data_IF_644408349873
#
_entry.id   IF_644408349873
#
_cell.length_a   1.000
_cell.length_b   1.000
_cell.length_c   1.000
_cell.angle_alpha   90.00
_cell.angle_beta   90.00
_cell.angle_gamma   90.00
#
_symmetry.space_group_name_H-M   'P 1'
#
loop_
_entity.id
_entity.type
_entity.pdbx_description
1 polymer ?
#
# COMPACT_ATOMS: atom_id res chain seq x y z
N UNK A 1 -46.52 36.38 -53.89
CA UNK A 1 -46.29 36.25 -52.61
C UNK A 1 -45.53 35.05 -52.78
N UNK A 2 -43.95 35.48 -52.18
CA UNK A 2 -42.96 34.27 -52.04
C UNK A 2 -42.30 33.75 -51.07
N UNK A 3 -43.12 32.10 -51.11
CA UNK A 3 -42.91 31.27 -49.50
C UNK A 3 -41.19 31.04 -49.27
N UNK A 4 -40.75 31.46 -48.45
CA UNK A 4 -39.20 31.48 -47.76
C UNK A 4 -39.53 30.10 -46.73
N UNK A 5 -38.97 28.96 -47.48
CA UNK A 5 -38.62 27.56 -46.76
C UNK A 5 -37.20 27.75 -46.12
N UNK A 6 -37.55 27.71 -44.27
CA UNK A 6 -36.95 27.88 -43.69
C UNK A 6 -35.92 26.40 -43.34
N UNK A 7 -34.82 26.02 -43.94
CA UNK A 7 -34.16 24.35 -43.47
C UNK A 7 -33.78 24.79 -41.80
N UNK A 8 -33.86 23.80 -40.92
CA UNK A 8 -33.35 23.95 -40.02
C UNK A 8 -32.53 22.71 -40.05
N UNK A 9 -31.08 23.25 -40.23
CA UNK A 9 -30.03 21.75 -39.84
C UNK A 9 -29.39 21.56 -38.72
N UNK A 10 -30.15 20.28 -38.19
CA UNK A 10 -29.86 19.96 -36.89
C UNK A 10 -28.63 19.53 -37.06
N UNK A 11 -27.36 20.25 -36.27
CA UNK A 11 -26.13 19.60 -35.74
C UNK A 11 -26.20 18.79 -35.05
N UNK A 12 -25.84 17.28 -35.16
CA UNK A 12 -25.25 16.25 -34.29
C UNK A 12 -23.76 16.39 -33.70
N UNK A 13 -24.08 16.82 -32.60
CA UNK A 13 -22.85 17.04 -31.49
C UNK A 13 -22.35 15.38 -31.01
N UNK A 14 -21.54 14.33 -31.75
CA UNK A 14 -21.25 13.47 -31.27
C UNK A 14 -20.05 13.84 -30.20
N UNK A 15 -20.36 13.36 -28.92
CA UNK A 15 -19.64 13.47 -28.19
C UNK A 15 -19.01 12.22 -27.82
N UNK A 16 -17.61 12.18 -28.19
CA UNK A 16 -16.70 10.91 -27.84
C UNK A 16 -16.44 11.24 -26.75
N UNK A 17 -16.70 10.27 -25.70
CA UNK A 17 -16.54 9.89 -24.03
C UNK A 17 -15.50 8.94 -24.59
N UNK A 18 -13.92 9.81 -24.49
CA UNK A 18 -12.64 8.62 -23.72
C UNK A 18 -13.27 8.29 -22.65
N UNK A 19 -12.93 6.90 -22.67
CA UNK A 19 -13.22 6.21 -21.33
C UNK A 19 -11.52 5.84 -21.22
N UNK A 20 -11.13 6.66 -20.30
CA UNK A 20 -9.92 6.61 -19.51
C UNK A 20 -9.65 5.12 -18.71
N UNK A 21 -8.81 4.29 -19.33
CA UNK A 21 -8.80 3.07 -18.57
C UNK A 21 -8.51 3.50 -17.48
N UNK A 22 -8.88 1.71 -16.52
CA UNK A 22 -8.82 2.27 -14.76
C UNK A 22 -7.63 1.91 -14.75
N UNK A 23 -7.06 2.86 -13.69
CA UNK A 23 -5.52 2.87 -13.13
C UNK A 23 -5.52 0.78 -12.55
N UNK A 24 -4.06 0.44 -12.49
CA UNK A 24 -4.06 -0.93 -12.21
C UNK A 24 -2.93 -0.83 -11.24
N UNK A 25 -3.40 -1.63 -10.38
CA UNK A 25 -2.22 -2.00 -8.97
C UNK A 25 -1.54 -3.33 -9.17
N UNK A 26 -0.52 -3.72 -9.09
CA UNK A 26 -0.13 -5.59 -8.79
C UNK A 26 -0.21 -5.92 -6.99
N UNK A 27 -0.42 -6.73 -7.08
CA UNK A 27 0.01 -7.55 -5.65
C UNK A 27 0.78 -8.56 -5.65
N UNK A 28 2.01 -7.78 -5.24
CA UNK A 28 3.33 -9.21 -4.91
C UNK A 28 3.04 -9.63 -3.74
N UNK A 29 2.88 -11.27 -3.52
CA UNK A 29 3.22 -11.60 -2.32
C UNK A 29 3.80 -12.93 -2.35
N UNK A 30 5.07 -12.94 -3.30
CA UNK A 30 6.33 -14.28 -2.74
C UNK A 30 6.55 -14.12 -1.55
N UNK A 31 7.31 -14.66 -0.88
CA UNK A 31 7.89 -15.10 0.56
C UNK A 31 9.17 -16.48 -0.08
N UNK A 32 10.39 -15.51 0.52
CA UNK A 32 11.35 -16.43 0.84
C UNK A 32 11.41 -17.14 1.78
N UNK A 33 10.39 -16.25 3.35
CA UNK A 33 11.55 -16.56 4.56
C UNK A 33 9.40 -17.04 5.20
N UNK A 34 9.28 -16.60 5.90
CA UNK A 34 7.59 -16.96 6.55
C UNK A 34 6.67 -16.64 5.59
N UNK A 35 5.50 -17.75 5.55
CA UNK A 35 4.41 -17.69 4.73
C UNK A 35 3.38 -17.30 5.58
N UNK A 36 2.29 -15.81 5.82
CA UNK A 36 1.48 -15.31 6.72
C UNK A 36 0.11 -15.83 5.98
N UNK A 37 -0.62 -16.69 6.45
CA UNK A 37 -1.62 -16.95 6.01
C UNK A 37 -3.05 -15.87 6.25
N UNK A 38 -2.48 -14.58 6.47
CA UNK A 38 -3.36 -13.53 6.12
C UNK A 38 -3.58 -13.10 4.06
N UNK A 39 -2.54 -13.46 3.64
CA UNK A 39 -2.25 -13.76 2.05
C UNK A 39 -3.24 -13.97 1.60
N UNK A 40 -4.00 -15.13 2.07
CA UNK A 40 -5.37 -15.48 1.49
C UNK A 40 -6.41 -14.89 1.82
N UNK A 41 -6.27 -14.06 2.40
CA UNK A 41 -7.92 -13.56 2.43
C UNK A 41 -7.55 -11.95 2.40
N UNK A 42 -6.03 -11.54 2.57
CA UNK A 42 -6.17 -9.98 1.83
C UNK A 42 -5.93 -9.93 0.55
N UNK A 43 -5.52 -11.34 -0.12
CA UNK A 43 -5.60 -10.51 -2.32
C UNK A 43 -7.17 -10.62 -2.64
N UNK A 44 -8.21 -11.28 -1.85
CA UNK A 44 -9.71 -11.15 -2.75
C UNK A 44 -9.94 -10.14 -1.86
N UNK A 45 -9.20 -9.48 -0.78
CA UNK A 45 -9.57 -8.07 0.12
C UNK A 45 -9.90 -6.81 -1.06
N UNK A 46 -8.33 -6.96 -1.40
CA UNK A 46 -8.14 -5.87 -2.01
C UNK A 46 -8.73 -5.88 -3.36
N UNK A 47 -8.66 -7.62 -4.10
CA UNK A 47 -9.20 -7.38 -5.17
C UNK A 47 -10.75 -6.56 -5.31
N UNK A 48 -11.83 -6.82 -4.37
CA UNK A 48 -13.07 -6.15 -3.88
C UNK A 48 -13.07 -4.92 -3.62
N UNK A 49 -12.17 -4.31 -3.12
CA UNK A 49 -11.61 -2.97 -3.02
C UNK A 49 -11.37 -2.39 -3.78
N UNK A 50 -10.63 -2.47 -5.25
CA UNK A 50 -10.23 -2.46 -6.76
C UNK A 50 -11.65 -2.34 -7.17
N UNK A 51 -12.70 -3.22 -7.04
CA UNK A 51 -13.85 -3.28 -7.86
C UNK A 51 -14.98 -2.28 -7.67
N UNK A 52 -14.63 -2.12 -5.89
CA UNK A 52 -15.68 -0.84 -5.50
C UNK A 52 -15.24 -0.03 -5.49
N UNK A 53 -13.80 0.61 -5.77
CA UNK A 53 -12.97 2.10 -6.20
C UNK A 53 -12.85 2.45 -7.35
N UNK A 54 -13.14 1.92 -8.12
CA UNK A 54 -12.79 1.80 -9.82
C UNK A 54 -11.15 1.58 -10.30
N UNK A 55 -10.43 0.86 -10.23
CA UNK A 55 -9.07 0.19 -10.33
C UNK A 55 -9.17 -1.26 -10.27
N UNK A 56 -8.12 -1.69 -11.21
CA UNK A 56 -7.80 -3.00 -11.67
C UNK A 56 -6.70 -3.49 -10.57
N UNK A 57 -6.89 -5.30 -10.26
CA UNK A 57 -5.77 -5.62 -9.25
C UNK A 57 -5.19 -6.68 -10.11
N UNK A 58 -3.94 -6.70 -10.55
CA UNK A 58 -3.25 -7.82 -10.61
C UNK A 58 -2.96 -8.76 -9.32
N UNK A 59 -2.17 -10.13 -9.61
CA UNK A 59 -1.51 -10.81 -8.70
C UNK A 59 -0.60 -12.07 -8.87
N UNK A 60 0.51 -11.46 -8.24
CA UNK A 60 1.38 -12.67 -8.77
C UNK A 60 2.38 -13.25 -7.40
N UNK A 61 3.16 -13.59 -7.38
CA UNK A 61 4.04 -14.56 -6.60
C UNK A 61 5.28 -14.27 -7.67
N UNK A 62 5.35 -13.99 -8.79
CA UNK A 62 6.36 -14.69 -9.81
C UNK A 62 7.13 -13.53 -10.10
N UNK A 63 8.50 -13.23 -9.69
CA UNK A 63 9.09 -12.70 -9.58
C UNK A 63 9.59 -11.82 -11.35
N UNK A 64 9.87 -12.77 -11.97
CA UNK A 64 10.17 -12.62 -13.13
C UNK A 64 8.91 -11.74 -13.96
N UNK A 65 8.11 -11.16 -13.27
CA UNK A 65 7.10 -10.36 -13.68
C UNK A 65 7.67 -8.71 -13.21
N UNK A 66 8.96 -8.50 -12.58
CA UNK A 66 9.40 -7.31 -12.27
C UNK A 66 10.58 -6.97 -13.59
N UNK A 67 9.89 -6.75 -14.58
CA UNK A 67 10.82 -5.75 -15.62
C UNK A 67 9.65 -4.47 -16.01
N UNK A 68 10.75 -3.73 -15.76
CA UNK A 68 10.43 -2.36 -16.33
C UNK A 68 8.67 -2.14 -17.25
N UNK A 69 9.13 -2.92 -18.27
CA UNK A 69 7.86 -3.06 -19.28
C UNK A 69 6.45 -3.91 -18.26
N UNK A 70 6.96 -4.52 -17.81
CA UNK A 70 5.61 -4.87 -17.02
C UNK A 70 4.98 -3.85 -15.82
N UNK A 71 6.18 -3.90 -15.29
CA UNK A 71 5.82 -2.31 -13.79
C UNK A 71 4.84 -1.41 -14.40
N UNK A 72 5.58 -0.73 -15.81
CA UNK A 72 5.19 0.55 -16.27
C UNK A 72 3.27 0.72 -16.38
N UNK A 73 2.56 -0.54 -16.49
CA UNK A 73 1.39 -0.99 -16.49
C UNK A 73 0.76 -0.56 -15.53
N UNK A 74 0.82 -0.45 -14.12
CA UNK A 74 0.64 -0.49 -13.02
C UNK A 74 1.04 0.63 -12.24
N UNK A 75 -0.35 1.45 -11.62
CA UNK A 75 -0.36 2.66 -10.79
C UNK A 75 0.53 2.53 -9.95
N UNK A 76 0.76 1.55 -9.13
CA UNK A 76 1.26 1.12 -7.67
C UNK A 76 1.70 -0.38 -7.53
N UNK A 77 2.54 -0.80 -7.06
CA UNK A 77 2.73 -2.04 -6.70
C UNK A 77 2.68 -2.07 -4.62
N UNK A 78 1.79 -2.94 -4.70
CA UNK A 78 1.26 -3.77 -2.98
C UNK A 78 2.55 -4.95 -2.98
N UNK A 79 3.15 -5.03 -2.04
CA UNK A 79 4.28 -6.02 -1.53
C UNK A 79 3.16 -5.86 -0.39
N UNK A 80 2.48 -7.47 -0.25
CA UNK A 80 1.48 -7.76 0.91
C UNK A 80 2.23 -9.20 1.53
N UNK A 81 2.81 -8.71 2.91
CA UNK A 81 3.42 -10.02 3.80
C UNK A 81 4.37 -10.38 3.26
N UNK A 82 4.86 -10.22 2.05
CA UNK A 82 6.49 -10.34 1.37
C UNK A 82 7.16 -10.42 2.97
N UNK A 83 8.59 -11.48 2.51
CA UNK A 83 9.27 -11.53 3.54
C UNK A 83 10.17 -12.40 2.81
N UNK A 84 11.83 -12.31 3.14
CA UNK A 84 13.10 -12.64 2.63
C UNK A 84 13.39 -12.01 1.23
N UNK A 85 14.35 -12.38 0.68
CA UNK A 85 15.15 -12.16 -0.61
C UNK A 85 14.48 -12.79 -1.67
N UNK A 86 13.36 -11.51 -2.17
CA UNK A 86 12.33 -12.28 -3.50
C UNK A 86 12.87 -12.03 -4.87
N UNK A 87 13.39 -10.73 -4.94
CA UNK A 87 13.66 -10.24 -6.35
C UNK A 87 15.65 -10.51 -5.90
N UNK A 88 15.75 -10.55 -7.70
CA UNK A 88 17.22 -10.31 -8.10
C UNK A 88 17.61 -9.03 -8.14
N UNK A 89 19.19 -9.02 -8.58
CA UNK A 89 19.56 -7.56 -8.97
C UNK A 89 18.93 -6.84 -10.45
N UNK A 90 18.77 -7.44 -11.60
CA UNK A 90 17.87 -7.26 -12.65
C UNK A 90 16.39 -6.57 -11.93
N UNK A 91 15.84 -7.25 -11.17
CA UNK A 91 14.39 -7.07 -10.58
C UNK A 91 14.73 -5.96 -9.95
N UNK A 92 15.78 -6.24 -9.04
CA UNK A 92 15.39 -4.99 -8.28
C UNK A 92 16.00 -3.78 -8.97
N UNK A 93 16.99 -3.70 -10.07
CA UNK A 93 16.93 -2.66 -10.84
C UNK A 93 16.11 -1.97 -11.54
N UNK A 94 14.84 -3.22 -12.28
CA UNK A 94 13.73 -2.42 -12.59
C UNK A 94 12.74 -2.11 -11.72
N UNK A 95 13.07 -2.40 -10.82
CA UNK A 95 11.95 -2.27 -9.69
C UNK A 95 11.98 -0.89 -9.20
N UNK A 96 14.00 -0.34 -9.35
CA UNK A 96 13.87 1.36 -8.96
C UNK A 96 13.59 2.18 -10.01
N UNK A 97 13.68 1.42 -11.05
CA UNK A 97 13.66 2.68 -12.16
C UNK A 97 12.14 2.86 -12.14
N UNK A 98 11.45 1.92 -11.72
CA UNK A 98 9.72 2.48 -11.90
C UNK A 98 9.23 3.49 -11.02
N UNK A 99 10.00 2.96 -9.64
CA UNK A 99 9.72 4.17 -8.68
C UNK A 99 10.12 5.33 -8.85
N UNK A 100 11.39 5.35 -9.59
CA UNK A 100 12.05 6.97 -9.87
C UNK A 100 11.80 7.12 -11.54
N UNK A 101 10.45 6.62 -12.11
CA UNK A 101 9.45 7.17 -12.96
C UNK A 101 8.06 7.50 -12.37
N UNK A 102 8.00 7.81 -10.77
CA UNK A 102 6.68 8.39 -10.63
C UNK A 102 6.03 7.15 -10.44
N UNK A 103 6.30 5.87 -9.73
CA UNK A 103 5.33 4.63 -9.27
C UNK A 103 5.20 4.47 -8.36
N UNK A 104 3.92 4.07 -7.38
CA UNK A 104 3.58 3.87 -6.33
C UNK A 104 4.10 2.45 -5.48
N UNK A 105 3.69 2.68 -4.16
CA UNK A 105 4.44 1.39 -3.53
C UNK A 105 3.87 1.26 -2.29
N UNK A 106 3.11 0.36 -1.95
CA UNK A 106 2.41 -0.06 -0.46
C UNK A 106 3.10 -1.44 0.04
N UNK A 107 3.54 -0.95 0.93
CA UNK A 107 4.04 -2.54 2.35
C UNK A 107 3.11 -2.73 2.89
N UNK A 108 2.91 -4.09 3.02
CA UNK A 108 1.98 -4.35 4.15
C UNK A 108 2.25 -5.29 5.07
N UNK A 109 2.59 -4.94 6.60
CA UNK A 109 2.58 -6.09 7.27
C UNK A 109 4.27 -6.40 7.08
N UNK A 110 4.49 -7.78 6.95
CA UNK A 110 5.57 -8.33 6.74
C UNK A 110 6.87 -7.56 5.20
N UNK A 111 6.35 -6.09 4.32
CA UNK A 111 7.28 -5.88 3.47
C UNK A 111 8.33 -5.06 4.38
N UNK A 112 8.37 -5.35 5.48
CA UNK A 112 9.55 -4.52 5.99
C UNK A 112 10.55 -5.68 6.59
N UNK A 113 10.19 -6.92 6.69
CA UNK A 113 10.97 -8.57 6.37
C UNK A 113 11.30 -9.61 5.21
N UNK A 114 11.37 -8.19 4.37
CA UNK A 114 11.83 -8.46 3.03
C UNK A 114 13.30 -7.69 2.60
N UNK A 115 13.87 -8.13 1.38
CA UNK A 115 14.98 -7.69 0.62
C UNK A 115 16.15 -7.10 1.93
N UNK A 116 16.42 -7.66 2.89
CA UNK A 116 17.52 -6.80 4.27
C UNK A 116 18.56 -6.29 3.66
N UNK A 117 19.60 -7.30 2.40
CA UNK A 117 20.68 -6.58 1.79
C UNK A 117 20.40 -5.39 0.94
N UNK A 118 19.25 -5.10 0.09
CA UNK A 118 19.08 -4.05 -0.22
C UNK A 118 18.12 -2.51 0.30
N UNK A 119 19.93 -1.87 0.58
CA UNK A 119 19.30 -0.42 1.27
C UNK A 119 18.26 -0.06 0.54
N UNK A 120 18.78 0.20 -0.79
CA UNK A 120 17.41 0.97 -1.23
C UNK A 120 16.17 0.75 -0.97
N UNK A 121 15.83 -0.75 -0.69
CA UNK A 121 14.73 -0.86 -0.46
C UNK A 121 14.40 -0.85 0.69
N UNK A 122 14.76 -0.53 1.88
CA UNK A 122 14.85 -0.66 3.52
C UNK A 122 14.33 0.93 3.11
N UNK A 123 15.39 2.05 2.69
CA UNK A 123 14.56 3.39 2.14
C UNK A 123 13.62 3.56 1.78
N UNK A 124 13.16 2.68 0.91
CA UNK A 124 11.68 2.99 0.27
C UNK A 124 10.42 2.54 1.04
N UNK A 125 10.45 1.27 1.34
CA UNK A 125 10.14 0.66 2.93
C UNK A 125 9.85 1.95 3.63
N UNK A 126 10.85 2.14 4.69
CA UNK A 126 11.01 3.03 5.70
C UNK A 126 11.47 2.53 6.72
N UNK A 127 11.65 1.22 6.50
CA UNK A 127 12.20 0.29 8.33
C UNK A 127 12.37 -1.13 8.03
N UNK A 128 13.35 -1.84 8.34
CA UNK A 128 13.30 -3.38 8.67
C UNK A 128 13.25 -3.90 9.96
N UNK A 129 11.74 -5.04 9.66
CA UNK A 129 11.95 -5.70 10.93
C UNK A 129 13.01 -6.36 11.76
N UNK A 130 12.72 -6.14 12.91
CA UNK A 130 13.34 -6.92 13.73
C UNK A 130 13.36 -8.11 14.61
N UNK A 131 11.90 -7.76 15.20
CA UNK A 131 11.13 -8.83 16.22
C UNK A 131 10.29 -8.36 16.31
N UNK A 132 9.15 -9.69 16.63
CA UNK A 132 7.82 -9.21 17.62
C UNK A 132 7.64 -9.88 18.63
N UNK A 133 6.19 -9.85 19.89
CA UNK A 133 5.88 -10.73 20.63
C UNK A 133 5.65 -11.38 20.22
N UNK A 134 6.30 -13.16 21.29
CA UNK A 134 5.43 -14.01 20.69
C UNK A 134 4.26 -14.73 20.04
N UNK A 135 3.22 -13.28 20.88
CA UNK A 135 1.49 -13.67 20.55
C UNK A 135 0.98 -12.23 20.15
N UNK A 136 0.09 -12.41 19.08
CA UNK A 136 -0.72 -11.61 19.12
C UNK A 136 -1.45 -10.46 20.14
N UNK A 137 -1.40 -9.63 20.43
CA UNK A 137 -2.11 -8.60 21.43
C UNK A 137 -3.08 -7.70 21.04
N UNK A 138 -3.77 -7.07 21.99
CA UNK A 138 -4.60 -5.69 21.68
C UNK A 138 -3.49 -4.81 22.26
N UNK A 139 -3.28 -3.77 21.43
CA UNK A 139 -2.52 -2.44 21.54
C UNK A 139 -3.58 -1.21 21.56
N UNK A 140 -3.32 0.14 22.09
CA UNK A 140 -3.57 1.19 21.40
C UNK A 140 -2.48 1.86 20.60
N UNK A 141 -3.40 2.57 18.86
CA UNK A 141 -2.82 3.45 18.40
C UNK A 141 -3.05 4.43 18.49
N UNK A 142 -2.53 5.53 18.74
CA UNK A 142 -2.19 6.75 18.35
C UNK A 142 -2.33 7.33 16.77
N UNK A 143 -3.32 8.38 16.54
CA UNK A 143 -3.38 8.41 15.18
C UNK A 143 -3.43 9.59 15.29
N UNK A 144 -1.51 10.12 14.68
CA UNK A 144 -1.02 11.33 14.84
C UNK A 144 -1.48 11.76 13.55
N UNK A 145 -1.43 11.84 12.52
CA UNK A 145 -2.37 12.81 11.25
C UNK A 145 -3.60 12.14 10.59
N UNK A 146 -4.49 12.80 11.56
CA UNK A 146 -5.85 12.59 11.33
C UNK A 146 -6.41 13.55 10.02
N UNK A 147 -5.70 14.19 9.29
CA UNK A 147 -5.99 14.30 8.18
C UNK A 147 -5.55 13.75 7.12
N UNK A 148 -4.96 12.64 6.58
CA UNK A 148 -4.32 11.98 5.66
C UNK A 148 -5.68 11.22 5.30
N UNK A 149 -5.58 10.76 3.76
CA UNK A 149 -6.28 10.22 3.26
C UNK A 149 -6.96 9.02 3.67
N UNK A 150 -5.62 8.34 4.25
CA UNK A 150 -5.68 6.68 5.28
C UNK A 150 -5.96 6.77 6.49
N UNK A 151 -6.39 7.95 6.97
CA UNK A 151 -6.71 7.51 8.74
C UNK A 151 -7.29 8.62 8.85
N UNK A 152 -8.02 9.76 8.27
CA UNK A 152 -9.37 10.39 8.30
C UNK A 152 -10.20 10.15 8.82
N UNK A 153 -10.59 8.89 8.58
CA UNK A 153 -11.63 7.92 9.25
C UNK A 153 -11.41 7.62 10.25
N UNK A 154 -10.13 7.16 10.86
CA UNK A 154 -10.07 6.66 12.47
C UNK A 154 -10.12 7.80 13.81
N UNK A 155 -10.39 6.98 14.61
CA UNK A 155 -10.58 7.54 16.30
C UNK A 155 -9.29 7.58 16.12
N UNK A 156 -9.06 9.28 17.09
CA UNK A 156 -8.14 9.51 17.95
C UNK A 156 -6.98 8.23 18.79
N UNK A 157 -7.90 7.21 19.09
CA UNK A 157 -6.95 6.36 19.95
C UNK A 157 -7.60 4.71 19.04
N UNK A 158 -7.16 3.94 18.28
CA UNK A 158 -7.57 2.99 17.64
C UNK A 158 -7.20 1.42 18.23
N UNK A 159 -8.18 1.02 19.42
CA UNK A 159 -7.81 -0.08 19.88
C UNK A 159 -8.18 -1.19 18.85
N UNK A 160 -6.70 -2.70 18.85
CA UNK A 160 -7.03 -3.46 17.96
C UNK A 160 -6.24 -4.78 18.41
N UNK A 161 -6.47 -5.83 17.64
CA UNK A 161 -5.46 -7.12 17.85
C UNK A 161 -4.78 -7.50 16.26
N UNK A 162 -3.48 -6.97 16.77
CA UNK A 162 -2.89 -7.64 15.80
C UNK A 162 -0.97 -8.04 16.36
N UNK A 163 -0.08 -8.48 15.16
CA UNK A 163 0.75 -8.58 15.75
C UNK A 163 1.91 -7.41 15.51
N UNK A 164 2.51 -6.95 16.91
CA UNK A 164 3.00 -5.60 16.96
C UNK A 164 4.97 -5.98 15.99
N UNK A 165 5.25 -5.34 14.95
CA UNK A 165 6.48 -5.29 14.69
C UNK A 165 7.42 -4.50 15.60
N UNK A 166 8.70 -4.91 15.90
CA UNK A 166 9.56 -3.86 16.17
C UNK A 166 10.28 -3.81 14.95
N UNK A 167 11.21 -2.76 15.24
CA UNK A 167 12.52 -2.26 14.19
C UNK A 167 13.94 -2.38 14.42
N UNK A 168 14.43 -2.87 13.83
CA UNK A 168 16.07 -2.58 13.88
C UNK A 168 16.35 -1.19 13.37
N UNK A 169 15.61 -0.66 12.80
CA UNK A 169 15.86 0.33 11.46
C UNK A 169 14.52 1.20 11.40
N UNK A 170 14.37 2.18 11.52
CA UNK A 170 13.87 3.44 10.97
C UNK A 170 14.31 4.18 10.27
N UNK A 171 13.78 4.30 8.82
CA UNK A 171 14.64 5.34 7.89
C UNK A 171 14.22 7.09 8.51
N UNK A 172 14.79 8.39 8.35
CA UNK A 172 14.67 9.01 8.36
C UNK A 172 13.70 9.81 7.60
N UNK A 173 12.45 11.02 7.67
CA UNK A 173 11.54 12.17 6.57
C UNK A 173 10.55 11.21 6.34
N UNK A 174 10.34 10.36 7.10
CA UNK A 174 8.92 9.62 7.35
C UNK A 174 7.59 10.43 7.84
N UNK A 175 6.60 10.64 7.41
CA UNK A 175 5.37 11.44 7.65
C UNK A 175 4.91 10.30 8.48
N UNK A 176 4.89 10.04 9.53
CA UNK A 176 3.87 9.21 10.32
C UNK A 176 2.70 9.77 10.58
N UNK A 177 1.94 8.47 10.38
CA UNK A 177 0.63 8.33 11.01
C UNK A 177 -0.09 7.88 11.70
N UNK A 178 0.50 6.86 12.28
CA UNK A 178 0.08 5.76 12.93
C UNK A 178 1.31 5.42 14.29
N UNK A 179 1.21 5.74 15.45
CA UNK A 179 2.20 4.94 16.48
C UNK A 179 1.33 4.44 17.45
N UNK A 180 2.36 3.11 17.98
CA UNK A 180 1.65 2.44 19.40
C UNK A 180 2.07 3.20 20.40
N UNK A 181 0.70 2.80 21.07
CA UNK A 181 1.36 2.85 22.58
C UNK A 181 1.64 1.36 23.29
N UNK A 182 3.33 1.59 23.34
CA UNK A 182 3.99 0.61 23.86
C UNK A 182 3.71 0.14 25.57
N UNK A 183 2.61 1.34 26.01
CA UNK A 183 2.32 0.46 27.90
C UNK A 183 1.44 -0.16 27.49
N UNK A 184 0.59 -0.07 26.56
CA UNK A 184 -0.67 -0.78 26.68
C UNK A 184 -0.64 -2.60 25.93
N UNK A 185 0.56 -3.33 25.84
CA UNK A 185 1.20 -4.19 25.60
C UNK A 185 2.36 -4.52 25.97
N UNK A 186 2.79 -5.78 26.04
CA UNK A 186 4.20 -5.92 26.22
C UNK A 186 4.88 -6.63 24.90
N UNK A 187 6.47 -6.37 25.28
CA UNK A 187 7.28 -6.59 24.16
C UNK A 187 7.67 -5.44 22.96
N UNK A 188 7.09 -4.18 23.74
CA UNK A 188 7.56 -3.30 22.39
C UNK A 188 8.86 -2.91 22.67
N UNK A 189 9.75 -2.47 21.81
CA UNK A 189 11.19 -2.32 22.15
C UNK A 189 11.65 -0.98 20.99
N UNK A 190 10.55 -0.01 20.30
CA UNK A 190 11.25 1.27 19.62
C UNK A 190 10.62 2.18 20.75
N UNK A 191 10.35 2.31 21.58
CA UNK A 191 9.91 3.43 23.17
C UNK A 191 8.67 4.43 22.36
N UNK A 192 8.69 5.51 22.93
CA UNK A 192 7.55 6.42 22.46
C UNK A 192 7.99 6.73 21.09
N UNK A 193 8.23 6.41 20.35
CA UNK A 193 8.42 6.83 18.94
C UNK A 193 8.62 5.42 17.97
N UNK A 194 7.21 4.66 18.29
CA UNK A 194 7.26 3.66 17.47
C UNK A 194 6.05 3.19 16.19
N UNK A 195 6.41 3.63 15.30
CA UNK A 195 5.82 4.41 14.21
C UNK A 195 5.06 2.36 13.66
N UNK A 196 3.61 2.34 13.23
CA UNK A 196 3.07 1.57 12.54
C UNK A 196 2.66 1.84 11.63
N UNK A 197 2.13 3.33 11.19
CA UNK A 197 1.54 3.46 9.26
C UNK A 197 2.62 5.01 9.05
N UNK A 198 3.22 4.45 7.81
CA UNK A 198 3.33 6.26 7.62
C UNK A 198 3.89 5.98 5.90
N UNK A 199 3.71 6.95 5.40
CA UNK A 199 4.14 7.96 3.99
C UNK A 199 5.23 8.62 3.90
N UNK A 200 5.91 8.07 2.50
CA UNK A 200 6.65 9.53 2.09
C UNK A 200 7.05 9.57 0.71
N UNK A 201 7.48 10.28 -0.05
CA UNK A 201 8.19 10.14 -1.15
C UNK A 201 9.60 9.83 -1.24
N UNK A 202 9.99 8.64 -2.19
CA UNK A 202 11.11 8.26 -1.98
C UNK A 202 11.69 8.19 -3.52
N UNK A 203 12.76 8.64 -3.86
CA UNK A 203 13.24 8.67 -5.67
C UNK A 203 12.56 8.59 -6.70
N UNK A 204 11.58 9.80 -6.41
CA UNK A 204 10.31 10.16 -7.53
C UNK A 204 9.09 9.05 -7.12
N UNK A 205 9.00 8.50 -6.73
CA UNK A 205 8.09 7.69 -6.55
C UNK A 205 7.12 7.81 -4.68
N UNK A 206 5.61 7.40 -5.05
CA UNK A 206 5.30 7.46 -3.71
C UNK A 206 5.35 5.99 -2.92
N UNK A 207 5.49 6.05 -1.53
CA UNK A 207 5.55 4.82 -0.43
C UNK A 207 4.30 5.24 0.39
N UNK A 208 3.76 4.37 0.85
CA UNK A 208 2.91 4.05 1.82
C UNK A 208 3.42 2.26 2.58
N UNK A 209 3.75 2.86 3.80
CA UNK A 209 3.61 1.42 4.68
C UNK A 209 2.70 1.34 6.20
N UNK A 210 1.88 -0.15 5.73
CA UNK A 210 1.19 -0.32 7.34
C UNK A 210 1.87 -2.01 8.11
N UNK A 211 2.34 -1.67 9.21
CA UNK A 211 2.54 -2.92 9.79
C UNK A 211 1.31 -3.48 9.91
N UNK A 212 0.18 -3.16 10.01
CA UNK A 212 -0.88 -4.05 10.22
C UNK A 212 -1.17 -4.54 8.89
N UNK A 213 -2.30 -5.86 9.61
CA UNK A 213 -2.92 -6.71 8.93
C UNK A 213 -2.30 -8.34 8.65
N UNK A 214 -1.69 -8.68 9.76
CA UNK A 214 -1.26 -10.26 10.29
C UNK A 214 -2.13 -10.91 10.49
N UNK A 215 -3.42 -10.61 10.65
CA UNK A 215 -4.60 -11.03 11.29
C UNK A 215 -5.49 -11.28 9.81
N UNK A 216 -6.23 -12.58 9.77
CA UNK A 216 -7.12 -12.47 8.66
C UNK A 216 -8.69 -11.78 9.11
N UNK A 217 -9.08 -11.21 10.32
CA UNK A 217 -9.67 -10.45 10.90
C UNK A 217 -9.36 -9.46 10.42
N UNK A 218 -8.19 -8.81 10.05
CA UNK A 218 -7.93 -7.87 9.63
C UNK A 218 -8.67 -7.10 8.06
N UNK A 219 -8.45 -8.35 7.42
CA UNK A 219 -9.32 -8.19 6.12
C UNK A 219 -10.88 -7.83 5.86
N UNK A 220 -11.50 -8.39 6.98
CA UNK A 220 -13.06 -7.72 7.19
C UNK A 220 -13.20 -7.22 8.11
N UNK A 221 -12.24 -5.84 8.97
CA UNK A 221 -12.57 -4.67 9.72
C UNK A 221 -12.31 -3.44 8.98
N UNK A 222 -13.60 -2.79 8.74
CA UNK A 222 -14.32 -2.18 7.95
C UNK A 222 -13.04 -0.99 7.73
N UNK A 223 -12.52 0.04 9.69
CA UNK A 223 -11.16 0.90 9.83
C UNK A 223 -10.44 -0.09 9.00
N UNK A 224 -9.89 -1.24 8.77
CA UNK A 224 -8.52 -1.63 8.35
C UNK A 224 -8.76 -1.01 6.70
N UNK A 225 -9.90 -1.92 6.38
CA UNK A 225 -9.70 -1.69 4.55
C UNK A 225 -9.87 -0.06 4.39
N UNK A 226 -10.57 0.62 5.50
CA UNK A 226 -10.46 1.42 4.43
C UNK A 226 -9.18 2.93 4.63
N UNK A 227 -8.32 2.65 5.59
CA UNK A 227 -7.06 2.45 5.73
C UNK A 227 -5.91 2.12 4.71
N UNK A 228 -5.85 0.84 4.61
CA UNK A 228 -5.05 0.02 3.80
C UNK A 228 -5.82 0.96 2.06
N UNK A 229 -7.10 0.99 1.91
CA UNK A 229 -7.34 1.92 0.47
C UNK A 229 -6.79 3.16 0.39
N UNK A 230 -6.96 3.82 1.62
CA UNK A 230 -6.30 5.54 1.51
C UNK A 230 -4.94 5.19 1.38
N UNK A 231 -4.20 4.40 1.73
CA UNK A 231 -3.03 4.07 1.33
C UNK A 231 -2.62 3.73 0.14
N UNK A 232 -3.36 2.55 -0.92
CA UNK A 232 -3.44 2.35 -1.77
C UNK A 232 -3.36 3.41 -3.12
N UNK A 233 -4.70 4.46 -2.40
CA UNK A 233 -4.98 5.65 -3.59
C UNK A 233 -4.19 6.43 -3.31
N UNK A 234 -3.34 6.77 -2.10
CA UNK A 234 -1.94 8.12 -2.35
C UNK A 234 -0.83 7.02 -3.12
N UNK A 235 -0.39 5.98 -3.48
CA UNK A 235 0.50 5.61 -3.85
C UNK A 235 0.50 5.72 -5.27
N UNK A 236 -0.77 5.48 -5.43
CA UNK A 236 -1.48 5.60 -6.99
C UNK A 236 -1.66 7.59 -7.22
N UNK A 237 -1.01 8.20 -6.78
CA UNK A 237 -1.54 9.87 -6.81
C UNK A 237 -2.74 10.03 -6.80
N UNK A 238 -3.73 9.54 -5.90
CA UNK A 238 -4.91 10.36 -5.78
C UNK A 238 -4.75 10.82 -3.82
N UNK A 239 -5.87 11.89 -4.47
CA UNK A 239 -5.74 12.60 -3.25
C UNK A 239 -6.96 12.40 -2.61
#
# INVERSE_FOLDING_TARGET
MKKYILSFALLFVTIITFGFAKPRVLIFSKTAGFHHESIAVGIPAIIKMGQENNFDVDTTTNSALFTLDNLKKYKAIIFLSTTGDVLNAEQQTAFERYIKQGGGFVGVHAATDTEYDWPWYGNLVGAYFKSHPSKQQEANLEVVDRNFIATKHLPATWRRLDEWYNYKWIAGGLHILIKIDEKSYTGGENGDNHPMAWYHTYDGGRAFYTALGHTDASYSEPLFLKHLLGGIKYAMGQK
#
